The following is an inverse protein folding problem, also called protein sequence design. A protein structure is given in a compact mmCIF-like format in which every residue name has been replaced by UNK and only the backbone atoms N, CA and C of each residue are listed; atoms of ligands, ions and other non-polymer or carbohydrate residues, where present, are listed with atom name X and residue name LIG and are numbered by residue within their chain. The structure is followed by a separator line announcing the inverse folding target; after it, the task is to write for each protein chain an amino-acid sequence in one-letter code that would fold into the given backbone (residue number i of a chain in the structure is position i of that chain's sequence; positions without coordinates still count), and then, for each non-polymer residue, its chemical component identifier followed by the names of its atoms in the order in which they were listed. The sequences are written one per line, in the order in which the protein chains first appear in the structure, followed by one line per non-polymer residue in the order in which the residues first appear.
data_IF_252264008622
#
_entry.id   IF_252264008622
#
_cell.length_a   1.000
_cell.length_b   1.000
_cell.length_c   1.000
_cell.angle_alpha   90.00
_cell.angle_beta   90.00
_cell.angle_gamma   90.00
#
_symmetry.space_group_name_H-M   'P 1'
#
loop_
_entity.id
_entity.type
_entity.pdbx_description
1 polymer ?
#
# COMPACT_ATOMS: atom_id res chain seq x y z
N UNK A 1 -11.40 41.46 3.87
CA UNK A 1 -10.15 40.48 4.38
C UNK A 1 -10.50 38.94 4.35
N UNK A 2 -9.56 38.08 3.62
CA UNK A 2 -10.34 36.41 3.53
C UNK A 2 -10.00 36.25 4.91
N UNK A 3 -10.35 35.30 5.52
CA UNK A 3 -10.23 34.52 6.73
C UNK A 3 -10.04 33.41 6.51
N UNK A 4 -8.95 33.01 7.78
CA UNK A 4 -8.80 31.69 7.63
C UNK A 4 -9.54 30.47 7.55
N UNK A 5 -10.74 30.53 8.02
CA UNK A 5 -12.17 29.85 7.89
C UNK A 5 -12.88 29.63 6.59
N UNK A 6 -12.46 31.15 6.08
CA UNK A 6 -12.81 30.66 4.73
C UNK A 6 -12.33 29.94 3.73
N UNK A 7 -11.04 29.71 3.61
CA UNK A 7 -9.82 28.92 3.27
C UNK A 7 -9.90 27.46 3.80
N UNK A 8 -10.16 26.85 5.26
CA UNK A 8 -10.24 26.15 5.79
C UNK A 8 -11.70 25.47 4.84
N UNK A 9 -12.91 26.04 5.17
CA UNK A 9 -14.08 25.73 4.34
C UNK A 9 -13.89 25.58 2.78
N UNK A 10 -13.40 26.05 2.22
CA UNK A 10 -12.89 26.08 0.18
C UNK A 10 -11.96 24.47 0.59
N UNK A 11 -10.97 24.40 1.57
CA UNK A 11 -9.99 22.82 1.40
C UNK A 11 -11.07 21.94 1.68
N UNK A 12 -11.89 21.86 2.54
CA UNK A 12 -12.95 20.72 3.12
C UNK A 12 -13.76 20.45 1.80
N UNK A 13 -14.49 21.28 0.89
CA UNK A 13 -15.13 21.14 -0.28
C UNK A 13 -14.20 20.16 -1.00
N UNK A 14 -13.20 20.80 -1.56
CA UNK A 14 -11.90 19.92 -2.08
C UNK A 14 -11.39 18.82 -1.70
N UNK A 15 -11.81 18.66 -0.77
CA UNK A 15 -11.09 17.55 0.19
C UNK A 15 -9.48 17.38 0.22
N UNK A 16 -8.81 18.88 0.74
CA UNK A 16 -7.41 19.17 0.88
C UNK A 16 -7.29 19.19 2.47
N UNK A 17 -6.76 18.02 2.90
CA UNK A 17 -6.75 17.79 4.63
C UNK A 17 -5.83 18.14 5.16
N UNK A 18 -4.47 18.37 3.93
CA UNK A 18 -3.12 19.10 4.64
C UNK A 18 -3.04 20.36 4.86
N UNK A 19 -3.78 20.87 3.66
CA UNK A 19 -3.58 21.92 3.41
C UNK A 19 -4.07 23.27 4.20
N UNK A 20 -4.80 22.95 5.33
CA UNK A 20 -5.33 24.50 6.27
C UNK A 20 -4.23 24.25 7.83
N UNK A 21 -4.03 23.00 7.53
CA UNK A 21 -2.52 22.63 8.68
C UNK A 21 -1.24 22.92 8.51
N UNK A 22 -0.75 23.53 6.99
CA UNK A 22 0.20 23.83 6.38
C UNK A 22 0.47 25.36 5.92
N UNK A 23 -0.83 25.84 5.85
CA UNK A 23 -0.93 27.28 5.37
C UNK A 23 0.39 27.93 5.67
N UNK A 24 0.23 28.39 7.19
CA UNK A 24 0.75 29.17 7.60
C UNK A 24 2.28 28.74 8.35
N UNK A 25 2.55 28.08 8.17
CA UNK A 25 4.15 27.44 8.12
C UNK A 25 4.64 27.53 6.94
N UNK A 26 3.86 27.46 5.84
CA UNK A 26 4.63 26.89 4.03
C UNK A 26 4.37 28.75 3.79
N UNK A 27 3.48 29.47 4.27
CA UNK A 27 4.16 30.52 3.83
C UNK A 27 4.62 32.17 4.33
N UNK A 28 4.95 31.50 5.68
CA UNK A 28 5.79 32.02 6.39
C UNK A 28 7.61 31.34 5.77
N UNK A 29 7.46 29.95 5.31
CA UNK A 29 9.04 30.16 4.15
C UNK A 29 8.86 30.47 2.94
N UNK A 30 7.67 30.47 2.33
CA UNK A 30 8.15 31.52 1.33
C UNK A 30 7.61 32.68 1.30
N UNK A 31 7.69 33.47 2.49
CA UNK A 31 8.40 34.83 2.65
C UNK A 31 9.82 34.74 2.80
N UNK A 32 10.18 33.94 3.74
CA UNK A 32 11.48 33.85 3.94
C UNK A 32 12.45 33.60 2.70
N UNK A 33 12.04 32.90 2.27
CA UNK A 33 12.70 32.54 0.76
C UNK A 33 12.42 33.44 -0.67
N UNK A 34 11.87 34.22 -0.12
CA UNK A 34 11.38 35.01 -1.67
C UNK A 34 10.96 34.53 -2.48
N UNK A 35 10.06 33.45 -2.69
CA UNK A 35 9.06 32.71 -3.73
C UNK A 35 8.33 33.47 -4.11
N UNK A 36 8.20 33.72 -5.69
CA UNK A 36 6.71 33.90 -5.87
C UNK A 36 5.19 33.23 -5.63
N UNK A 37 4.00 33.68 -6.35
CA UNK A 37 2.98 33.45 -5.46
C UNK A 37 2.58 31.44 -6.34
N UNK A 38 3.46 31.75 -7.67
CA UNK A 38 2.97 30.05 -8.28
C UNK A 38 3.68 29.20 -7.07
N UNK A 39 5.03 29.83 -6.82
CA UNK A 39 5.82 28.60 -6.50
C UNK A 39 5.24 28.22 -4.81
N UNK A 40 4.46 29.16 -4.45
CA UNK A 40 4.14 28.72 -2.98
C UNK A 40 3.08 27.83 -3.43
N UNK A 41 2.27 28.02 -4.15
CA UNK A 41 0.76 27.25 -4.08
C UNK A 41 1.26 26.14 -4.68
N UNK A 42 2.48 25.83 -5.57
CA UNK A 42 2.87 24.34 -5.87
C UNK A 42 3.82 24.14 -5.06
N UNK A 43 4.59 24.51 -3.90
CA UNK A 43 4.82 23.40 -2.66
C UNK A 43 3.61 23.22 -1.86
N UNK A 44 2.78 24.14 -1.59
CA UNK A 44 1.62 23.57 -0.80
C UNK A 44 0.59 22.69 -1.45
N UNK A 45 0.35 22.20 -2.85
CA UNK A 45 -0.11 21.65 -3.50
C UNK A 45 0.76 20.42 -3.13
N UNK A 46 2.33 20.37 -3.38
CA UNK A 46 2.84 19.29 -3.18
C UNK A 46 3.17 18.74 -1.86
N UNK A 47 2.75 19.53 -1.17
CA UNK A 47 2.90 18.70 0.35
C UNK A 47 1.23 17.91 0.67
N UNK A 48 -0.08 19.01 0.26
CA UNK A 48 -0.89 18.03 0.46
C UNK A 48 -0.93 16.54 -0.18
N UNK A 49 -0.52 16.68 -1.55
CA UNK A 49 -0.27 15.08 -2.62
C UNK A 49 0.60 14.23 -1.56
N UNK A 50 1.76 14.45 -1.06
CA UNK A 50 2.54 13.71 -0.19
C UNK A 50 2.07 13.31 1.07
N UNK A 51 1.04 14.43 1.52
CA UNK A 51 0.47 13.71 2.89
C UNK A 51 -0.76 12.75 2.40
N UNK A 52 -0.71 13.22 1.62
CA UNK A 52 -1.90 11.99 0.82
C UNK A 52 -1.97 10.37 0.50
N UNK A 53 -0.58 10.75 -0.33
CA UNK A 53 0.06 9.55 -1.07
C UNK A 53 0.79 8.57 0.41
N UNK A 54 1.16 9.68 1.45
CA UNK A 54 1.56 8.63 2.49
C UNK A 54 0.59 8.25 3.30
N UNK A 55 -0.70 8.63 3.09
CA UNK A 55 -1.82 7.90 4.29
C UNK A 55 -2.45 6.79 3.39
N UNK A 56 -2.53 6.81 2.07
CA UNK A 56 -2.93 6.02 1.28
C UNK A 56 -2.29 4.80 1.21
N UNK A 57 -0.50 4.97 1.34
CA UNK A 57 0.44 4.34 1.13
C UNK A 57 0.18 3.35 2.71
N UNK A 58 -0.06 3.93 4.26
CA UNK A 58 -0.37 3.46 5.55
C UNK A 58 -1.62 2.83 5.50
N UNK A 59 -2.22 2.94 4.97
CA UNK A 59 -3.79 2.50 4.63
C UNK A 59 -3.90 0.61 3.85
N UNK A 60 -2.90 1.40 2.42
CA UNK A 60 -2.60 -0.10 2.19
C UNK A 60 -2.06 -0.71 2.62
N UNK A 61 -0.63 -0.73 3.87
CA UNK A 61 -0.21 -1.61 4.62
C UNK A 61 -0.53 -2.16 5.59
N UNK A 62 -1.45 -1.21 6.28
CA UNK A 62 -2.57 -1.93 6.89
C UNK A 62 -3.67 -3.05 6.70
N UNK A 63 -3.93 -2.92 5.29
CA UNK A 63 -5.13 -3.76 4.63
C UNK A 63 -3.95 -5.02 4.47
N UNK A 64 -2.58 -5.02 3.66
CA UNK A 64 -1.94 -6.03 3.47
C UNK A 64 -1.51 -7.20 4.19
N UNK A 65 -1.90 -6.70 5.71
CA UNK A 65 -1.82 -8.18 6.53
C UNK A 65 -0.45 -8.22 6.17
N UNK A 66 0.61 -7.71 6.55
CA UNK A 66 1.97 -8.29 6.42
C UNK A 66 2.40 -8.88 7.81
N UNK A 67 3.62 -10.32 7.62
CA UNK A 67 4.25 -10.23 8.22
C UNK A 67 5.10 -9.27 9.01
N UNK A 68 6.03 -9.28 10.60
CA UNK A 68 7.12 -8.58 10.54
C UNK A 68 8.19 -8.40 10.08
N UNK A 69 8.56 -9.13 9.49
CA UNK A 69 9.65 -9.51 8.54
C UNK A 69 9.18 -9.29 6.99
N UNK A 70 9.65 -8.27 6.51
CA UNK A 70 9.00 -8.07 5.07
C UNK A 70 9.82 -7.02 3.91
N UNK A 71 11.20 -6.54 4.68
CA UNK A 71 12.11 -5.98 4.02
C UNK A 71 13.05 -6.63 3.32
N UNK A 72 13.26 -6.78 1.80
CA UNK A 72 13.77 -7.56 0.95
C UNK A 72 15.25 -7.39 0.99
N UNK A 73 15.47 -6.02 1.30
CA UNK A 73 16.89 -5.46 1.18
C UNK A 73 17.92 -6.21 2.61
N UNK A 74 16.61 -6.93 3.78
CA UNK A 74 17.77 -8.17 4.55
C UNK A 74 17.21 -9.26 3.82
N UNK A 75 16.63 -9.72 2.95
CA UNK A 75 16.90 -10.86 2.48
C UNK A 75 19.05 -11.35 2.39
N UNK A 76 18.82 -12.52 3.11
CA UNK A 76 20.42 -13.13 2.92
C UNK A 76 20.49 -13.98 1.62
N UNK A 77 20.95 -13.50 0.65
CA UNK A 77 21.32 -14.69 -0.39
C UNK A 77 22.04 -15.70 0.10
N UNK A 78 22.78 -15.55 0.61
CA UNK A 78 24.07 -16.85 1.33
C UNK A 78 23.29 -17.85 2.14
N UNK A 79 22.27 -17.27 2.80
CA UNK A 79 21.29 -18.62 3.11
C UNK A 79 20.41 -19.61 2.43
N UNK A 80 19.63 -18.28 1.04
CA UNK A 80 19.30 -19.09 0.42
C UNK A 80 19.64 -18.86 -1.10
N UNK A 81 20.03 -20.18 -1.65
CA UNK A 81 20.49 -20.61 -2.84
C UNK A 81 19.58 -20.46 -3.97
N UNK A 82 18.25 -20.50 -3.79
CA UNK A 82 17.28 -20.82 -4.35
C UNK A 82 16.80 -19.23 -5.55
N UNK A 83 17.49 -18.05 -5.04
CA UNK A 83 17.31 -16.84 -5.81
C UNK A 83 18.37 -16.66 -6.31
N UNK A 84 18.77 -15.48 -6.74
CA UNK A 84 19.61 -14.60 -7.32
C UNK A 84 19.18 -13.48 -7.21
N UNK A 85 20.17 -12.38 -6.24
CA UNK A 85 19.71 -11.20 -6.30
C UNK A 85 19.53 -10.28 -7.53
N UNK A 86 20.06 -10.61 -8.34
CA UNK A 86 19.57 -9.86 -9.99
C UNK A 86 17.78 -10.47 -10.04
N UNK A 87 17.38 -11.74 -10.10
CA UNK A 87 16.25 -12.03 -10.25
C UNK A 87 15.25 -11.62 -9.12
N UNK A 88 16.01 -11.79 -7.71
CA UNK A 88 14.85 -10.71 -6.87
C UNK A 88 14.96 -9.03 -7.41
N UNK A 89 15.77 -8.76 -7.74
CA UNK A 89 15.43 -7.30 -8.17
C UNK A 89 14.77 -7.33 -9.16
N UNK A 90 14.75 -7.70 -10.25
CA UNK A 90 13.88 -7.87 -11.52
C UNK A 90 12.41 -8.25 -10.55
N UNK A 91 12.17 -9.33 -9.89
CA UNK A 91 11.06 -9.29 -9.22
C UNK A 91 10.29 -8.17 -8.71
N UNK A 92 11.02 -6.88 -8.05
CA UNK A 92 10.94 -6.63 -6.97
C UNK A 92 10.13 -4.91 -8.00
N UNK A 93 10.41 -4.86 -9.46
CA UNK A 93 10.07 -3.88 -10.38
C UNK A 93 8.36 -4.37 -10.74
N UNK A 94 7.86 -5.38 -10.08
CA UNK A 94 6.47 -5.36 -10.55
C UNK A 94 6.25 -5.55 -12.13
N UNK A 95 7.11 -5.75 -12.43
CA UNK A 95 6.32 -5.90 -14.22
C UNK A 95 5.82 -7.05 -15.04
N UNK A 96 6.20 -8.16 -14.15
CA UNK A 96 5.20 -9.34 -14.15
C UNK A 96 3.71 -9.21 -13.72
N UNK A 97 3.38 -8.21 -12.74
CA UNK A 97 1.87 -8.07 -12.43
C UNK A 97 1.48 -7.28 -13.27
N UNK A 98 2.20 -6.42 -14.24
CA UNK A 98 1.25 -5.60 -15.43
C UNK A 98 1.18 -6.40 -16.85
N UNK A 99 1.81 -7.96 -16.57
CA UNK A 99 1.50 -8.32 -17.93
C UNK A 99 0.70 -9.44 -16.93
N UNK A 100 -0.21 -9.71 -16.02
CA UNK A 100 -0.97 -10.64 -15.56
C UNK A 100 -0.17 -12.23 -15.28
N UNK A 101 0.96 -11.99 -15.01
CA UNK A 101 1.38 -12.94 -14.60
C UNK A 101 1.50 -13.30 -13.08
N UNK A 102 1.18 -14.94 -13.02
CA UNK A 102 1.04 -15.52 -12.09
C UNK A 102 2.42 -15.72 -11.14
N UNK A 103 2.98 -15.40 -10.31
CA UNK A 103 4.46 -15.86 -9.64
C UNK A 103 4.26 -17.20 -8.72
N UNK A 104 4.31 -18.04 -8.76
CA UNK A 104 4.88 -19.63 -7.69
C UNK A 104 6.33 -19.60 -7.07
N UNK A 105 6.28 -19.06 -6.01
CA UNK A 105 7.75 -19.96 -5.49
C UNK A 105 7.36 -21.25 -4.46
N UNK A 106 8.51 -22.20 -4.84
CA UNK A 106 8.66 -23.19 -4.99
C UNK A 106 10.06 -23.77 -3.96
N UNK A 107 9.59 -24.92 -3.25
CA UNK A 107 11.41 -25.00 -2.67
C UNK A 107 10.52 -25.55 -1.71
N UNK A 108 12.17 -25.80 -0.45
CA UNK A 108 11.91 -26.61 1.18
C UNK A 108 11.22 -25.31 1.89
N UNK A 109 11.09 -25.94 3.30
CA UNK A 109 10.30 -24.93 4.20
C UNK A 109 11.79 -24.13 4.61
N UNK A 110 11.53 -23.25 5.32
CA UNK A 110 12.74 -22.00 5.58
C UNK A 110 13.47 -21.21 4.80
N UNK A 111 13.01 -21.82 3.32
CA UNK A 111 13.82 -20.87 2.12
C UNK A 111 13.69 -19.40 1.68
N UNK A 112 13.01 -19.17 2.61
CA UNK A 112 12.44 -17.67 2.64
C UNK A 112 11.25 -17.41 1.46
N UNK A 113 10.62 -19.01 0.95
CA UNK A 113 9.24 -17.78 0.37
C UNK A 113 8.71 -17.08 0.71
N UNK A 114 7.79 -17.41 1.70
CA UNK A 114 6.90 -16.34 2.57
C UNK A 114 7.67 -14.79 2.75
N UNK A 115 8.88 -14.60 2.95
CA UNK A 115 9.52 -13.29 3.13
C UNK A 115 9.79 -12.69 1.63
N UNK A 116 9.94 -13.50 0.68
CA UNK A 116 9.87 -13.01 -0.41
C UNK A 116 8.77 -12.40 -1.07
N UNK A 117 7.77 -13.10 -0.77
CA UNK A 117 6.09 -12.99 -1.42
C UNK A 117 5.84 -11.84 -0.66
N UNK A 118 5.66 -11.63 0.42
CA UNK A 118 5.87 -10.73 1.67
C UNK A 118 6.19 -9.40 1.43
N UNK A 119 7.35 -9.56 0.82
CA UNK A 119 8.19 -8.40 0.89
C UNK A 119 7.63 -7.93 -0.82
N UNK A 120 7.33 -8.54 -1.51
CA UNK A 120 6.36 -8.12 -2.73
C UNK A 120 5.21 -7.74 -2.90
N UNK A 121 4.30 -7.78 -1.90
CA UNK A 121 3.13 -7.22 -1.33
C UNK A 121 3.53 -6.19 -0.65
N UNK A 122 4.65 -5.93 -0.43
CA UNK A 122 4.91 -4.43 0.17
C UNK A 122 5.75 -3.17 -0.72
N UNK A 123 6.07 -3.99 -1.83
CA UNK A 123 6.48 -3.30 -3.03
C UNK A 123 5.22 -3.04 -3.68
N UNK A 124 4.58 -4.03 -3.57
CA UNK A 124 3.30 -3.65 -4.83
C UNK A 124 2.57 -2.38 -3.73
N UNK A 125 2.27 -2.87 -2.64
CA UNK A 125 1.62 -1.39 -2.05
C UNK A 125 2.38 -0.32 -1.78
N UNK A 126 3.63 -0.11 -2.14
CA UNK A 126 4.18 1.08 -2.52
C UNK A 126 4.16 1.90 -3.56
N UNK A 127 4.11 1.00 -4.37
CA UNK A 127 3.89 1.67 -6.30
C UNK A 127 1.94 1.94 -6.04
N UNK A 128 1.40 1.77 -5.54
CA UNK A 128 -0.22 2.00 -4.97
C UNK A 128 -1.12 1.08 -5.62
N UNK A 129 -0.47 0.12 -5.51
CA UNK A 129 -1.48 -1.54 -5.97
C UNK A 129 -2.10 -1.88 -4.71
N UNK A 130 -3.31 -2.45 -5.46
CA UNK A 130 -4.17 -2.84 -3.46
C UNK A 130 -3.83 -4.29 -3.10
N UNK A 131 -2.84 -4.80 -2.76
CA UNK A 131 -1.83 -6.14 -2.47
C UNK A 131 -2.55 -6.65 -1.07
N UNK A 132 -2.52 -7.96 -0.80
CA UNK A 132 -2.92 -8.62 0.66
C UNK A 132 -2.39 -9.73 0.42
N UNK A 133 -1.58 -10.11 1.93
CA UNK A 133 -1.44 -11.50 1.79
C UNK A 133 -2.32 -12.29 3.00
N UNK A 134 -2.89 -13.53 1.88
CA UNK A 134 -3.97 -14.69 2.86
C UNK A 134 -3.14 -16.06 2.83
N UNK A 135 -4.00 -16.30 3.45
CA UNK A 135 -3.00 -17.92 4.11
C UNK A 135 -4.56 -18.71 3.34
N UNK A 136 -3.99 -19.59 2.98
CA UNK A 136 -5.15 -20.57 2.54
C UNK A 136 -6.30 -20.77 3.43
N UNK A 137 -5.85 -21.32 4.41
CA UNK A 137 -6.70 -21.32 6.00
C UNK A 137 -7.53 -20.57 5.57
N UNK A 138 -7.28 -18.89 5.48
CA UNK A 138 -8.19 -17.62 5.32
C UNK A 138 -9.17 -17.88 4.33
N UNK A 139 -8.50 -18.38 3.36
CA UNK A 139 -9.24 -18.38 1.96
C UNK A 139 -10.63 -19.20 2.28
N UNK A 140 -9.62 -20.64 2.88
CA UNK A 140 -11.19 -21.95 2.98
C UNK A 140 -12.34 -21.27 4.01
N UNK A 141 -11.78 -20.35 4.93
CA UNK A 141 -12.99 -19.85 5.78
C UNK A 141 -13.75 -18.94 5.55
N UNK A 142 -13.56 -17.82 4.61
CA UNK A 142 -13.89 -17.20 3.57
C UNK A 142 -15.15 -17.81 2.49
N UNK A 143 -14.60 -18.68 2.43
CA UNK A 143 -15.47 -19.68 1.11
C UNK A 143 -16.71 -20.36 1.63
N UNK A 144 -16.46 -20.84 3.23
CA UNK A 144 -17.38 -21.60 4.06
C UNK A 144 -18.62 -20.52 4.69
N UNK A 145 -17.84 -19.25 4.93
CA UNK A 145 -18.74 -18.26 5.12
C UNK A 145 -19.69 -17.74 4.24
N UNK A 146 -19.13 -17.45 3.34
CA UNK A 146 -19.84 -17.07 2.24
C UNK A 146 -21.21 -18.15 1.44
N UNK A 147 -20.99 -19.45 1.83
CA UNK A 147 -21.86 -20.56 1.43
C UNK A 147 -22.84 -20.66 2.45
N UNK A 148 -24.00 -20.58 2.19
CA UNK A 148 -25.10 -20.55 3.49
C UNK A 148 -25.19 -22.41 3.22
N UNK A 149 -24.58 -23.18 4.05
CA UNK A 149 -25.21 -24.97 3.55
C UNK A 149 -26.57 -24.66 4.06
N UNK A 150 -27.52 -25.09 3.10
CA UNK A 150 -28.76 -24.96 3.38
C UNK A 150 -29.01 -26.64 2.79
N UNK A 151 -28.13 -27.32 3.60
CA UNK A 151 -28.27 -28.85 3.80
C UNK A 151 -30.23 -29.18 4.42
N UNK A 152 -30.64 -28.35 4.61
CA UNK A 152 -31.96 -29.20 5.37
C UNK A 152 -33.23 -29.65 4.81
N UNK A 153 -33.00 -29.75 3.20
CA UNK A 153 -33.78 -29.97 2.85
C UNK A 153 -33.51 -31.40 1.76
N UNK A 154 -33.31 -32.54 1.74
CA UNK A 154 -33.37 -33.56 1.62
C UNK A 154 -33.39 -35.18 2.35
N UNK A 155 -34.45 -34.82 3.11
CA UNK A 155 -35.20 -35.94 4.01
C UNK A 155 -36.51 -35.67 4.62
N UNK A 156 -37.43 -35.89 3.49
CA UNK A 156 -38.62 -36.39 3.76
C UNK A 156 -39.33 -36.59 2.61
N UNK A 157 -39.11 -37.70 1.98
CA UNK A 157 -40.24 -38.71 1.34
C UNK A 157 -39.42 -39.98 1.17
N UNK A 158 -39.79 -41.01 1.83
CA UNK A 158 -40.35 -42.35 1.91
C UNK A 158 -41.26 -42.75 3.08
#
# INVERSE_FOLDING_TARGET
MITNEQIKNLCSRLRLYALPRLLESEAHLAQEQGKNHVEFLHDLLSREVQERDSKDFQRRLKAAALPARHDLDLFDHNYSQGITAPRLRELRRLGWLEQNYNLILMGPSGTGKTFIAAGLVYEAAGQGYKAYMVTMEDVINTIKMKTPVSYTHLRAHE
#
